data_IF_137414979508
#
_entry.id   IF_137414979508
#
_cell.length_a   1.000
_cell.length_b   1.000
_cell.length_c   1.000
_cell.angle_alpha   90.00
_cell.angle_beta   90.00
_cell.angle_gamma   90.00
#
_symmetry.space_group_name_H-M   'P 1'
#
loop_
_entity.id
_entity.type
_entity.pdbx_description
1 polymer ?
#
# COMPACT_ATOMS: atom_id res chain seq x y z
N UNK A 1 7.30 -0.87 -11.26
CA UNK A 1 8.82 -0.84 -10.31
C UNK A 1 10.16 -0.77 -11.25
N UNK A 2 11.05 -0.69 -11.42
CA UNK A 2 12.22 -0.51 -11.94
C UNK A 2 12.00 0.25 -13.85
N UNK A 3 10.96 0.75 -13.53
CA UNK A 3 11.05 1.82 -15.07
C UNK A 3 11.87 2.69 -15.01
N UNK A 4 12.98 2.87 -15.90
CA UNK A 4 13.52 4.24 -16.29
C UNK A 4 12.65 5.83 -15.77
N UNK A 5 13.57 6.72 -15.49
CA UNK A 5 12.98 7.80 -14.88
C UNK A 5 12.31 8.98 -16.06
N UNK A 6 12.70 8.73 -17.05
CA UNK A 6 12.45 9.11 -18.49
C UNK A 6 11.19 9.00 -18.52
N UNK A 7 10.72 7.33 -18.69
CA UNK A 7 9.25 6.80 -18.77
C UNK A 7 8.43 7.16 -17.53
N UNK A 8 8.91 7.57 -16.82
CA UNK A 8 8.15 7.28 -15.55
C UNK A 8 7.39 9.09 -15.52
N UNK A 9 8.82 10.07 -15.88
CA UNK A 9 7.80 11.74 -16.17
C UNK A 9 7.32 11.65 -17.15
N UNK A 10 7.42 11.05 -18.43
CA UNK A 10 6.64 10.70 -19.68
C UNK A 10 5.08 10.42 -19.53
N UNK A 11 5.19 9.16 -19.19
CA UNK A 11 4.02 8.55 -18.63
C UNK A 11 3.14 9.43 -17.35
N UNK A 12 3.43 9.78 -15.93
CA UNK A 12 3.04 10.20 -14.96
C UNK A 12 2.86 11.97 -15.60
N UNK A 13 3.67 12.60 -15.91
CA UNK A 13 3.78 14.25 -16.06
C UNK A 13 3.29 14.15 -17.38
N UNK A 14 4.13 13.83 -17.83
CA UNK A 14 3.30 13.92 -19.70
C UNK A 14 1.86 13.62 -19.92
N UNK A 15 1.75 12.56 -19.50
CA UNK A 15 0.54 12.44 -19.51
C UNK A 15 -0.73 12.92 -18.48
N UNK A 16 -0.46 13.19 -17.57
CA UNK A 16 -1.11 14.70 -16.73
C UNK A 16 -1.40 16.10 -17.88
N UNK A 17 -0.27 16.21 -18.17
CA UNK A 17 0.05 17.68 -18.75
C UNK A 17 -0.93 17.13 -20.32
N UNK A 18 -1.31 16.47 -21.16
CA UNK A 18 -1.62 15.75 -22.04
C UNK A 18 -3.65 16.10 -21.60
N UNK A 19 -3.58 14.86 -20.49
CA UNK A 19 -5.14 14.61 -19.98
C UNK A 19 -5.65 16.18 -19.38
N UNK A 20 -4.65 17.33 -19.10
CA UNK A 20 -5.41 18.89 -18.60
C UNK A 20 -5.78 19.49 -20.11
N UNK A 21 -4.65 19.21 -20.99
CA UNK A 21 -4.78 19.71 -22.42
C UNK A 21 -6.13 19.17 -23.23
N UNK A 22 -6.40 18.35 -23.35
CA UNK A 22 -7.64 17.42 -23.43
C UNK A 22 -8.91 17.99 -22.72
N UNK A 23 -9.20 18.34 -21.38
CA UNK A 23 -10.12 18.35 -20.72
C UNK A 23 -10.23 20.23 -20.60
N UNK A 24 -9.48 20.98 -20.78
CA UNK A 24 -9.84 22.01 -21.64
C UNK A 24 -10.54 22.08 -23.09
N UNK A 25 -9.96 21.48 -23.85
CA UNK A 25 -10.04 21.64 -25.15
C UNK A 25 -11.87 20.54 -25.14
N UNK A 26 -12.06 20.09 -24.23
CA UNK A 26 -13.85 19.59 -24.36
C UNK A 26 -14.51 20.14 -23.24
N UNK A 27 -13.97 21.27 -22.59
CA UNK A 27 -14.27 22.06 -21.67
C UNK A 27 -15.04 21.33 -20.32
N UNK A 28 -14.38 20.48 -19.69
CA UNK A 28 -14.93 19.64 -18.57
C UNK A 28 -15.09 20.50 -17.79
N UNK A 29 -15.82 19.90 -16.77
CA UNK A 29 -16.94 20.37 -16.00
C UNK A 29 -15.99 20.32 -14.42
N UNK A 30 -15.03 19.36 -14.53
CA UNK A 30 -13.84 19.07 -13.50
C UNK A 30 -12.76 17.97 -13.71
N UNK A 31 -11.64 18.55 -13.39
CA UNK A 31 -10.76 17.26 -13.35
C UNK A 31 -10.52 16.60 -12.60
N UNK A 32 -10.76 15.36 -12.80
CA UNK A 32 -10.20 14.13 -11.09
C UNK A 32 -9.21 13.46 -11.64
N UNK A 33 -8.03 13.80 -10.50
CA UNK A 33 -6.75 13.38 -10.67
C UNK A 33 -6.38 12.30 -9.38
N UNK A 34 -6.56 11.21 -10.32
CA UNK A 34 -5.62 10.09 -9.34
C UNK A 34 -3.95 10.05 -9.11
N UNK A 35 -4.13 10.91 -7.69
CA UNK A 35 -2.45 10.76 -7.45
C UNK A 35 -1.78 9.57 -7.01
N UNK A 36 -1.16 9.76 -5.49
CA UNK A 36 -1.14 8.81 -4.71
C UNK A 36 -0.70 9.46 -3.59
N UNK A 37 -0.78 8.20 -2.51
CA UNK A 37 0.04 8.75 -0.78
C UNK A 37 1.78 9.18 -1.32
N UNK A 38 2.20 8.22 -1.99
CA UNK A 38 3.37 8.29 -2.82
C UNK A 38 3.56 10.06 -2.86
N UNK A 39 3.14 11.25 -3.07
CA UNK A 39 2.88 12.46 -3.44
C UNK A 39 3.48 13.28 -2.26
N UNK A 40 3.58 12.48 -1.14
CA UNK A 40 4.14 12.95 0.45
C UNK A 40 5.86 12.82 -0.04
N UNK A 41 6.64 11.79 -0.64
CA UNK A 41 7.52 11.27 -0.34
C UNK A 41 7.86 10.77 0.67
N UNK A 42 9.24 10.86 1.64
CA UNK A 42 9.25 10.41 2.34
C UNK A 42 9.36 11.36 3.74
N UNK A 43 7.89 12.25 3.35
CA UNK A 43 8.05 13.18 5.03
C UNK A 43 7.83 12.09 6.50
N UNK A 44 8.79 12.64 7.09
CA UNK A 44 8.41 12.56 8.51
C UNK A 44 7.54 13.07 9.36
N UNK A 45 6.57 12.43 9.69
CA UNK A 45 5.73 13.24 10.65
C UNK A 45 3.90 12.83 9.92
N UNK A 46 3.07 13.60 10.47
CA UNK A 46 1.54 13.53 9.92
C UNK A 46 1.24 14.65 8.85
N UNK A 47 1.22 13.42 7.48
CA UNK A 47 0.90 14.51 6.47
C UNK A 47 -0.60 14.47 6.35
N UNK A 48 -1.24 16.17 5.91
CA UNK A 48 -2.37 15.86 6.30
C UNK A 48 -3.31 16.46 4.37
N UNK A 49 -4.16 16.19 4.80
CA UNK A 49 -4.54 16.05 3.01
C UNK A 49 -4.37 17.36 2.49
N UNK A 50 -4.26 18.92 3.49
CA UNK A 50 -4.04 20.15 2.87
C UNK A 50 -2.31 20.27 2.39
N UNK A 51 -1.39 19.37 2.82
CA UNK A 51 -0.27 19.46 2.96
C UNK A 51 -0.22 19.12 1.21
N UNK A 52 1.19 19.54 0.61
CA UNK A 52 1.27 19.33 -0.50
C UNK A 52 3.07 19.89 -0.40
N UNK A 53 3.46 21.10 -0.51
CA UNK A 53 4.79 22.13 -0.54
C UNK A 53 5.73 21.42 0.70
N UNK A 54 4.98 20.79 1.66
CA UNK A 54 5.75 20.42 2.63
C UNK A 54 6.43 18.42 2.19
N UNK A 55 5.89 18.24 1.34
CA UNK A 55 6.91 16.65 0.62
C UNK A 55 8.60 17.06 0.87
N UNK A 56 8.56 15.43 0.79
CA UNK A 56 10.40 15.35 1.06
C UNK A 56 10.75 14.18 1.06
N UNK A 57 12.04 14.05 1.02
CA UNK A 57 12.66 12.32 0.21
C UNK A 57 12.04 12.31 -1.23
N UNK A 58 12.17 12.83 -2.10
CA UNK A 58 11.48 12.82 -3.80
C UNK A 58 12.86 12.45 -4.58
N UNK A 59 13.55 11.67 -3.76
CA UNK A 59 14.91 11.26 -4.70
C UNK A 59 14.39 9.99 -5.75
N UNK A 60 13.57 8.97 -5.43
CA UNK A 60 12.68 7.82 -5.68
C UNK A 60 11.97 8.27 -6.63
N UNK A 61 12.24 8.04 -8.02
CA UNK A 61 11.33 8.43 -9.54
C UNK A 61 9.84 8.28 -9.34
N UNK A 62 9.41 7.45 -8.55
CA UNK A 62 7.95 7.40 -8.53
C UNK A 62 7.42 8.56 -7.81
N UNK A 63 7.62 8.39 -6.08
CA UNK A 63 7.52 9.87 -5.77
C UNK A 63 7.69 11.44 -6.02
N UNK A 64 8.75 11.65 -7.18
CA UNK A 64 9.19 12.58 -7.94
C UNK A 64 8.13 12.81 -8.80
N UNK A 65 7.62 11.29 -9.82
CA UNK A 65 6.58 11.95 -10.80
C UNK A 65 5.55 11.99 -10.38
N UNK A 66 5.25 11.25 -9.35
CA UNK A 66 3.98 11.89 -8.65
C UNK A 66 3.41 13.03 -8.02
N UNK A 67 4.10 13.14 -7.37
CA UNK A 67 4.41 14.72 -7.26
C UNK A 67 4.32 15.82 -8.13
N UNK A 68 4.91 15.79 -8.77
CA UNK A 68 5.15 16.65 -9.74
C UNK A 68 3.78 16.60 -10.72
N UNK A 69 3.23 15.48 -11.15
CA UNK A 69 2.00 15.11 -11.80
C UNK A 69 0.94 16.20 -11.00
N UNK A 70 1.08 16.01 -9.44
CA UNK A 70 -0.01 16.83 -8.58
C UNK A 70 0.40 18.32 -9.04
N UNK A 71 1.66 18.73 -8.78
CA UNK A 71 1.68 20.05 -9.11
C UNK A 71 1.31 20.64 -10.41
N UNK A 72 1.05 19.77 -11.40
CA UNK A 72 0.38 20.73 -12.51
C UNK A 72 -0.79 20.38 -12.63
N UNK A 73 -1.83 19.70 -11.64
CA UNK A 73 -3.17 19.78 -11.51
C UNK A 73 -3.48 20.85 -10.63
N UNK A 74 -2.55 21.32 -9.37
CA UNK A 74 -2.92 22.08 -8.24
C UNK A 74 -2.61 23.56 -9.30
N UNK A 75 -2.03 24.20 -9.94
CA UNK A 75 -1.55 24.93 -10.92
C UNK A 75 -2.46 25.55 -11.77
N UNK A 76 -3.63 24.38 -11.57
CA UNK A 76 -4.57 24.67 -12.99
C UNK A 76 -5.76 25.25 -12.62
N UNK A 77 -6.07 26.63 -13.83
CA UNK A 77 -7.27 27.69 -13.10
C UNK A 77 -7.79 27.87 -14.09
N UNK A 78 -7.40 26.91 -14.80
CA UNK A 78 -8.65 27.00 -16.15
C UNK A 78 -10.16 26.14 -16.11
N UNK A 79 -9.63 24.84 -15.18
CA UNK A 79 -10.79 24.32 -14.98
C UNK A 79 -10.77 23.25 -13.51
N UNK A 80 -11.80 23.21 -12.76
CA UNK A 80 -12.25 22.52 -11.64
C UNK A 80 -11.01 21.74 -11.18
N UNK A 81 -10.71 21.26 -10.18
CA UNK A 81 -10.12 20.26 -10.46
C UNK A 81 -10.34 19.14 -9.01
N UNK A 82 -10.00 17.85 -8.52
CA UNK A 82 -10.07 17.52 -7.36
C UNK A 82 -8.91 16.32 -7.61
N UNK A 83 -8.40 15.70 -6.53
CA UNK A 83 -7.18 15.37 -6.16
C UNK A 83 -7.86 13.84 -5.57
N UNK A 84 -7.11 12.87 -6.03
CA UNK A 84 -7.10 11.65 -4.77
C UNK A 84 -5.83 10.50 -4.69
N UNK A 85 -5.28 10.60 -3.36
CA UNK A 85 -3.83 10.00 -3.17
C UNK A 85 -4.77 8.92 -2.47
N UNK A 86 -5.01 7.71 -2.98
CA UNK A 86 -4.90 6.43 -2.35
C UNK A 86 -3.91 5.81 -1.49
N UNK A 87 -4.13 4.75 -0.74
CA UNK A 87 -2.67 4.34 -0.03
C UNK A 87 -2.54 2.66 -1.46
N UNK A 88 -1.98 2.07 -0.65
CA UNK A 88 -1.29 0.94 -1.96
C UNK A 88 -2.22 -0.02 -1.90
N UNK A 89 -3.05 0.12 -3.25
CA UNK A 89 -4.56 -0.50 -3.47
C UNK A 89 -3.80 -1.45 -3.97
N UNK A 90 -4.61 -2.81 -3.61
CA UNK A 90 -4.86 -4.15 -3.27
C UNK A 90 -6.16 -4.97 -3.71
N UNK A 91 -6.80 -6.56 -4.43
CA UNK A 91 -7.51 -6.76 -4.83
C UNK A 91 -8.71 -6.79 -4.02
N UNK A 92 -9.95 -6.97 -4.89
CA UNK A 92 -11.53 -6.62 -4.34
C UNK A 92 -11.44 -7.26 -3.02
N UNK A 93 -12.58 -6.61 -2.05
CA UNK A 93 -12.50 -6.72 -0.88
C UNK A 93 -13.11 -8.58 -0.61
N UNK A 94 -14.17 -8.82 -1.61
CA UNK A 94 -15.06 -9.88 -1.57
C UNK A 94 -14.20 -11.14 -2.57
N UNK A 95 -13.71 -10.76 -3.54
CA UNK A 95 -13.19 -11.69 -4.48
C UNK A 95 -11.74 -11.68 -4.35
N UNK A 96 -11.16 -11.19 -4.09
CA UNK A 96 -9.64 -10.77 -4.02
C UNK A 96 -8.58 -10.27 -5.62
N UNK A 97 -9.81 -10.49 -6.48
CA UNK A 97 -9.39 -10.22 -8.04
C UNK A 97 -8.70 -8.75 -7.69
N UNK A 98 -7.16 -9.29 -8.78
CA UNK A 98 -6.50 -7.88 -9.00
C UNK A 98 -5.62 -8.30 -10.63
N UNK A 99 -5.65 -7.50 -11.08
CA UNK A 99 -4.72 -7.64 -12.61
C UNK A 99 -3.68 -8.18 -12.46
N UNK A 100 -2.85 -7.70 -11.69
CA UNK A 100 -1.59 -7.79 -11.34
C UNK A 100 -0.96 -7.94 -10.50
N UNK A 101 0.33 -8.07 -10.29
CA UNK A 101 1.20 -8.62 -9.21
C UNK A 101 2.02 -7.23 -9.22
N UNK A 102 1.81 -6.27 -7.53
CA UNK A 102 2.37 -5.30 -7.23
C UNK A 102 2.04 -5.08 -5.74
N UNK A 103 2.94 -4.00 -5.38
CA UNK A 103 2.90 -3.90 -3.64
C UNK A 103 3.31 -5.04 -3.17
N UNK A 104 2.22 -4.97 -2.07
CA UNK A 104 2.41 -6.46 -1.18
C UNK A 104 2.52 -7.89 -1.77
N UNK A 105 2.20 -7.99 -2.98
CA UNK A 105 1.91 -9.42 -3.58
C UNK A 105 3.19 -10.03 -3.61
N UNK A 106 4.23 -9.08 -3.87
CA UNK A 106 5.73 -9.67 -3.89
C UNK A 106 6.42 -10.36 -2.42
N UNK A 107 5.54 -10.09 -1.64
CA UNK A 107 5.69 -10.93 -0.49
C UNK A 107 5.56 -12.57 -0.39
N UNK A 108 3.85 -12.81 -0.85
CA UNK A 108 3.28 -13.79 -1.56
C UNK A 108 4.16 -15.13 -1.37
N UNK A 109 4.89 -15.11 -2.61
CA UNK A 109 5.71 -16.44 -2.72
C UNK A 109 6.35 -16.78 -1.76
N UNK A 110 6.82 -15.90 -0.34
CA UNK A 110 8.07 -15.75 0.73
C UNK A 110 6.92 -15.82 1.66
N UNK A 111 5.60 -15.82 1.62
CA UNK A 111 5.41 -16.06 2.43
C UNK A 111 4.12 -17.37 2.49
N UNK A 112 4.37 -17.77 1.09
CA UNK A 112 3.68 -19.22 1.09
C UNK A 112 4.63 -20.79 1.16
N UNK A 113 6.00 -20.05 0.89
CA UNK A 113 7.09 -21.44 1.02
C UNK A 113 7.50 -21.20 2.43
N UNK A 114 6.91 -20.31 3.36
CA UNK A 114 7.33 -20.37 4.81
C UNK A 114 6.52 -21.48 5.75
N UNK A 115 4.99 -21.04 4.67
CA UNK A 115 3.89 -21.78 5.36
C UNK A 115 4.04 -23.26 4.88
N UNK A 116 4.45 -23.22 3.62
CA UNK A 116 4.85 -24.88 3.66
C UNK A 116 5.87 -25.71 4.15
N UNK A 117 6.73 -24.84 4.62
CA UNK A 117 7.80 -25.23 5.08
C UNK A 117 7.97 -25.43 6.56
N UNK A 118 6.89 -24.31 7.66
CA UNK A 118 6.46 -24.59 8.68
C UNK A 118 5.69 -25.16 8.81
N UNK A 119 5.25 -26.10 10.01
CA UNK A 119 3.86 -26.62 10.17
C UNK A 119 2.69 -25.65 11.36
N UNK A 120 1.36 -25.42 11.23
CA UNK A 120 0.98 -24.24 11.57
C UNK A 120 0.82 -24.08 13.07
N UNK A 121 1.31 -25.52 13.80
CA UNK A 121 1.26 -25.49 15.21
C UNK A 121 2.34 -23.93 15.74
N UNK A 122 3.63 -24.31 14.84
CA UNK A 122 5.27 -23.64 15.72
C UNK A 122 4.69 -22.11 15.67
N UNK A 123 5.67 -21.44 16.74
CA UNK A 123 5.30 -20.44 16.60
C UNK A 123 6.81 -19.53 16.17
N UNK A 124 6.24 -18.61 15.45
CA UNK A 124 7.60 -17.99 14.82
C UNK A 124 7.20 -16.31 15.71
N UNK A 125 8.44 -15.24 15.89
CA UNK A 125 8.46 -14.26 16.22
C UNK A 125 8.77 -13.55 15.16
N UNK A 126 8.40 -12.15 15.11
CA UNK A 126 8.89 -11.18 14.33
C UNK A 126 8.89 -9.47 15.12
N UNK A 127 9.43 -8.53 14.94
CA UNK A 127 9.60 -7.00 15.11
C UNK A 127 8.55 -6.43 14.34
N UNK A 128 6.92 -5.87 15.21
CA UNK A 128 6.70 -4.74 14.20
C UNK A 128 6.32 -4.47 13.47
N UNK A 129 8.05 -3.49 13.22
CA UNK A 129 7.83 -2.42 11.62
C UNK A 129 7.17 -1.51 11.96
N UNK A 130 7.31 -0.96 10.24
CA UNK A 130 6.58 0.49 10.11
C UNK A 130 5.43 0.12 9.90
N UNK A 131 4.41 0.85 9.29
CA UNK A 131 2.97 1.24 9.14
C UNK A 131 2.84 1.00 7.62
N UNK A 132 2.01 0.71 6.76
CA UNK A 132 1.80 0.54 5.84
C UNK A 132 0.31 0.84 5.37
N UNK A 133 -0.14 1.56 4.24
CA UNK A 133 -1.34 2.26 3.83
C UNK A 133 -1.85 0.99 3.08
N UNK A 134 -2.75 0.16 3.53
CA UNK A 134 -3.17 -0.89 2.34
C UNK A 134 -5.04 -0.59 2.19
N UNK A 135 -5.36 -0.41 0.87
CA UNK A 135 -6.72 -0.29 0.85
C UNK A 135 -7.41 -0.93 -0.41
N UNK A 136 -8.38 -1.95 -0.45
CA UNK A 136 -8.86 -2.62 -1.54
C UNK A 136 -9.54 -2.10 -2.58
N UNK A 137 -9.38 -2.61 -4.16
CA UNK A 137 -9.71 -1.47 -5.18
C UNK A 137 -11.32 -1.34 -4.79
N UNK A 138 -12.11 -2.18 -4.69
CA UNK A 138 -13.68 -1.34 -4.21
C UNK A 138 -14.00 -0.73 -3.50
N UNK A 139 -13.03 -0.36 -2.40
CA UNK A 139 -13.39 0.72 -1.21
C UNK A 139 -12.71 1.86 -2.11
N UNK A 140 -11.63 2.05 -2.73
CA UNK A 140 -11.44 3.32 -3.42
C UNK A 140 -11.74 3.62 -4.65
N UNK A 141 -12.69 3.07 -5.20
CA UNK A 141 -13.96 3.12 -6.44
C UNK A 141 -14.93 3.82 -6.04
N UNK A 142 -15.87 2.98 -4.87
CA UNK A 142 -16.72 4.01 -3.91
C UNK A 142 -15.91 4.99 -3.65
N UNK A 143 -15.17 5.15 -2.43
CA UNK A 143 -15.22 6.32 -2.14
C UNK A 143 -14.63 7.30 -3.04
N UNK A 144 -14.26 6.92 -4.49
CA UNK A 144 -13.84 8.04 -5.77
C UNK A 144 -15.09 8.34 -5.91
N UNK A 145 -16.16 7.55 -6.38
CA UNK A 145 -17.65 7.96 -6.92
C UNK A 145 -17.89 8.47 -6.13
N UNK A 146 -17.85 8.38 -4.49
CA UNK A 146 -19.10 9.48 -3.92
C UNK A 146 -18.24 10.77 -3.96
N UNK A 147 -16.99 11.06 -3.83
CA UNK A 147 -16.05 11.87 -3.70
C UNK A 147 -16.01 12.95 -4.89
N UNK A 148 -16.43 12.26 -5.85
CA UNK A 148 -16.65 12.82 -7.40
C UNK A 148 -17.99 14.00 -7.49
N UNK A 149 -19.27 13.02 -6.60
CA UNK A 149 -20.11 13.86 -6.91
C UNK A 149 -20.54 14.57 -5.88
N UNK A 150 -19.71 14.76 -4.73
CA UNK A 150 -19.94 16.00 -3.63
C UNK A 150 -19.71 17.09 -4.05
N UNK A 151 -21.02 17.64 -3.64
CA UNK A 151 -21.02 19.43 -3.62
C UNK A 151 -19.49 20.30 -3.23
N UNK A 152 -19.56 20.99 -3.30
CA UNK A 152 -18.80 22.18 -2.75
C UNK A 152 -16.80 21.21 -2.37
N UNK A 153 -16.83 20.28 -3.17
CA UNK A 153 -15.63 20.14 -2.87
C UNK A 153 -14.24 19.79 -4.19
N UNK A 154 -14.19 21.17 -4.68
CA UNK A 154 -13.81 21.44 -5.69
C UNK A 154 -11.88 22.01 -5.32
N UNK A 155 -11.28 21.87 -5.62
CA UNK A 155 -9.74 22.42 -5.39
C UNK A 155 -9.04 21.64 -4.20
N UNK A 156 -10.63 20.39 -3.51
CA UNK A 156 -9.81 19.77 -2.60
C UNK A 156 -8.88 18.67 -3.14
N UNK A 157 -7.85 17.88 -1.64
CA UNK A 157 -7.33 16.43 -1.84
C UNK A 157 -7.71 16.16 -1.15
N UNK A 158 -7.81 14.60 -1.54
CA UNK A 158 -8.55 13.56 -0.51
C UNK A 158 -7.63 12.38 -0.36
N UNK A 159 -7.62 11.82 0.82
CA UNK A 159 -7.06 10.78 1.22
C UNK A 159 -8.19 9.67 1.55
N UNK A 160 -7.98 8.63 0.47
CA UNK A 160 -9.10 7.49 0.75
C UNK A 160 -8.04 6.33 1.36
N UNK A 161 -7.35 6.49 2.67
CA UNK A 161 -6.76 5.43 3.12
C UNK A 161 -7.48 4.33 3.79
N UNK A 162 -6.66 3.27 4.63
CA UNK A 162 -7.18 2.86 5.80
C UNK A 162 -6.52 3.59 7.21
N UNK A 163 -7.72 4.13 7.51
CA UNK A 163 -7.41 5.17 8.75
C UNK A 163 -6.50 4.93 9.66
N UNK A 164 -5.88 3.54 9.70
CA UNK A 164 -5.45 2.61 11.24
C UNK A 164 -3.94 2.54 10.24
N UNK A 165 -3.54 2.27 8.83
CA UNK A 165 -2.75 1.34 8.46
C UNK A 165 -2.30 0.33 9.11
N UNK A 166 -1.81 -0.76 8.44
CA UNK A 166 -1.18 -2.22 9.28
C UNK A 166 -0.23 -2.16 9.21
N UNK A 167 0.98 -2.50 10.37
CA UNK A 167 2.18 -2.96 10.96
C UNK A 167 2.76 -4.15 9.79
N UNK A 168 4.00 -3.89 9.31
CA UNK A 168 4.68 -4.94 8.80
C UNK A 168 4.37 -5.87 9.14
N UNK A 169 4.50 -6.85 10.74
CA UNK A 169 4.80 -7.44 11.62
C UNK A 169 2.93 -8.10 11.38
N UNK A 170 1.91 -7.21 11.45
CA UNK A 170 0.60 -7.45 11.73
C UNK A 170 0.27 -8.40 9.96
N UNK A 171 0.88 -7.26 8.68
CA UNK A 171 0.45 -7.83 7.44
C UNK A 171 0.81 -8.79 7.35
N UNK A 172 2.58 -9.03 7.95
CA UNK A 172 2.58 -10.59 7.83
C UNK A 172 2.11 -11.86 8.79
N UNK A 173 1.58 -11.49 9.46
CA UNK A 173 1.15 -12.15 10.50
C UNK A 173 -0.29 -12.73 9.58
N UNK A 174 -0.77 -11.70 9.24
CA UNK A 174 -2.43 -11.81 8.56
C UNK A 174 -2.42 -13.02 7.31
N UNK A 175 -0.87 -12.80 6.85
CA UNK A 175 -0.72 -12.83 5.35
C UNK A 175 -0.66 -15.14 5.92
N UNK A 176 0.02 -14.92 7.04
CA UNK A 176 0.34 -16.17 7.14
C UNK A 176 -0.79 -17.10 7.86
N UNK A 177 -1.73 -16.28 8.61
CA UNK A 177 -2.81 -16.93 8.54
C UNK A 177 -4.03 -17.52 7.90
N UNK A 178 -3.66 -16.76 6.54
CA UNK A 178 -4.64 -16.76 5.49
C UNK A 178 -3.57 -17.87 4.94
N UNK A 179 -2.55 -17.69 4.45
CA UNK A 179 -2.03 -18.89 3.97
C UNK A 179 -1.84 -20.30 5.17
N UNK A 180 -2.91 -20.40 6.03
CA UNK A 180 -2.54 -21.56 7.07
C UNK A 180 -1.17 -22.21 7.69
N UNK A 181 -0.10 -20.98 7.51
CA UNK A 181 1.07 -20.81 7.86
C UNK A 181 1.12 -20.85 9.63
N UNK A 182 2.55 -20.95 10.41
CA UNK A 182 2.68 -20.93 11.57
C UNK A 182 2.13 -19.38 12.30
N UNK A 183 1.95 -19.95 13.57
CA UNK A 183 1.37 -18.43 14.42
C UNK A 183 2.55 -17.48 14.42
N UNK A 184 2.26 -16.44 14.25
CA UNK A 184 2.78 -15.13 14.04
C UNK A 184 2.79 -14.40 15.46
N UNK A 185 4.02 -14.24 16.57
CA UNK A 185 3.94 -13.42 17.70
C UNK A 185 4.63 -11.96 17.58
N UNK A 186 4.02 -10.81 17.53
CA UNK A 186 4.62 -9.00 17.33
C UNK A 186 4.86 -9.17 19.00
N UNK A 187 6.48 -8.42 18.56
CA UNK A 187 7.07 -7.95 19.64
C UNK A 187 7.59 -6.95 19.45
N UNK A 188 7.47 -5.56 20.18
CA UNK A 188 8.43 -4.30 19.81
C UNK A 188 9.91 -4.80 19.91
N UNK A 189 10.70 -3.77 19.14
CA UNK A 189 12.41 -4.39 18.60
C UNK A 189 12.88 -4.27 20.28
N UNK A 190 12.47 -3.19 20.87
CA UNK A 190 13.46 -3.14 22.60
C UNK A 190 12.64 -3.69 23.45
N UNK A 191 11.89 -5.02 23.46
CA UNK A 191 11.37 -6.12 23.83
C UNK A 191 12.05 -7.29 23.43
N UNK A 192 12.09 -7.56 22.15
CA UNK A 192 13.01 -8.56 21.39
C UNK A 192 14.68 -8.26 21.48
N UNK A 193 15.31 -7.55 22.25
CA UNK A 193 16.40 -6.92 22.50
C UNK A 193 16.78 -6.98 23.98
N UNK A 194 15.83 -7.25 24.99
CA UNK A 194 15.89 -7.67 25.94
C UNK A 194 15.52 -8.89 26.23
N UNK A 195 14.52 -9.80 25.23
CA UNK A 195 14.54 -11.07 25.30
C UNK A 195 15.99 -11.75 24.85
N UNK A 196 16.31 -11.51 23.32
CA UNK A 196 17.79 -11.59 23.22
C UNK A 196 18.92 -11.66 24.43
N UNK A 197 19.23 -10.68 25.00
CA UNK A 197 19.62 -10.51 25.89
C UNK A 197 19.54 -11.14 26.88
N UNK A 198 18.54 -11.89 27.43
CA UNK A 198 18.16 -13.20 28.27
C UNK A 198 18.14 -14.12 28.12
N UNK A 199 17.57 -14.48 26.81
CA UNK A 199 17.26 -16.15 26.41
C UNK A 199 18.01 -16.08 25.03
N UNK A 200 19.12 -16.99 24.78
CA UNK A 200 19.27 -17.17 23.13
C UNK A 200 18.51 -18.20 22.44
N UNK A 201 17.64 -17.54 21.43
CA UNK A 201 16.41 -18.09 21.04
C UNK A 201 16.78 -19.31 20.31
N UNK A 202 17.13 -19.82 20.02
CA UNK A 202 17.70 -21.12 19.78
C UNK A 202 17.34 -22.30 20.43
N UNK A 203 17.42 -22.17 21.70
CA UNK A 203 17.25 -22.47 22.95
C UNK A 203 15.53 -22.63 23.27
N UNK A 204 14.77 -21.80 22.59
CA UNK A 204 13.15 -21.73 22.78
C UNK A 204 12.39 -22.85 21.88
N UNK A 205 11.81 -24.13 22.32
CA UNK A 205 11.16 -25.27 21.35
C UNK A 205 10.22 -23.94 20.65
N UNK A 206 10.28 -24.70 19.63
CA UNK A 206 9.13 -24.27 18.43
C UNK A 206 9.39 -22.81 18.52
N UNK A 207 9.96 -21.87 19.13
CA UNK A 207 10.28 -20.36 18.47
C UNK A 207 11.40 -20.28 17.18
N UNK A 208 11.20 -19.52 16.33
CA UNK A 208 11.56 -19.28 15.06
C UNK A 208 11.88 -17.73 14.99
N UNK A 209 12.81 -17.36 14.46
CA UNK A 209 12.82 -15.87 14.08
C UNK A 209 12.75 -15.92 12.62
N UNK A 210 11.52 -15.20 12.43
CA UNK A 210 10.67 -14.92 11.13
C UNK A 210 11.49 -14.00 10.17
N UNK A 211 12.43 -13.41 10.61
CA UNK A 211 12.97 -11.97 9.83
C UNK A 211 13.95 -12.66 9.15
N UNK A 212 15.15 -13.77 9.77
CA UNK A 212 16.31 -14.60 8.86
C UNK A 212 15.38 -15.36 7.98
N UNK A 213 14.24 -15.77 7.96
CA UNK A 213 13.65 -17.04 6.90
C UNK A 213 13.30 -16.22 6.08
N UNK A 214 12.42 -15.18 6.43
CA UNK A 214 11.88 -13.76 5.20
C UNK A 214 13.06 -13.80 4.55
N UNK A 215 14.18 -13.04 5.10
CA UNK A 215 15.24 -12.42 4.37
C UNK A 215 16.22 -13.53 3.87
N UNK A 216 15.83 -14.28 3.40
CA UNK A 216 16.85 -15.93 2.99
C UNK A 216 16.01 -16.02 1.69
N UNK A 217 14.20 -16.08 1.67
CA UNK A 217 13.44 -16.26 1.29
C UNK A 217 13.32 -15.00 -0.08
N UNK A 218 13.32 -14.05 0.13
CA UNK A 218 13.40 -13.04 -0.26
C UNK A 218 14.19 -12.36 -1.48
N UNK A 219 15.87 -12.95 -0.74
CA UNK A 219 16.49 -13.13 -1.66
C UNK A 219 17.30 -14.02 -2.86
N UNK A 220 16.60 -14.79 -2.19
CA UNK A 220 16.08 -16.22 -3.20
C UNK A 220 14.65 -15.87 -4.43
N UNK A 221 13.86 -15.07 -4.19
CA UNK A 221 12.73 -14.54 -4.95
C UNK A 221 13.31 -13.71 -5.95
N UNK A 222 13.67 -13.15 -5.40
CA UNK A 222 14.64 -11.68 -6.13
C UNK A 222 13.65 -9.94 -6.29
N UNK A 223 13.09 -10.14 -4.48
CA UNK A 223 12.02 -9.73 -4.13
C UNK A 223 12.83 -7.57 -4.20
N UNK A 224 12.50 -7.18 -5.85
CA UNK A 224 12.69 -5.55 -5.63
C UNK A 224 13.33 -4.73 -4.31
N UNK A 225 14.33 -4.37 -4.05
CA UNK A 225 14.65 -3.13 -3.03
C UNK A 225 13.22 -2.37 -2.64
N UNK A 226 13.13 -1.72 -3.72
CA UNK A 226 11.93 -1.30 -3.69
C UNK A 226 10.19 -1.39 -3.26
N UNK A 227 10.16 -2.89 -3.17
CA UNK A 227 9.56 -3.23 -2.04
C UNK A 227 9.87 -3.29 -0.91
N UNK A 228 11.05 -2.96 -0.56
CA UNK A 228 11.15 -3.50 0.86
C UNK A 228 11.02 -1.89 1.17
N UNK A 229 11.10 -0.45 0.38
CA UNK A 229 10.65 0.62 0.80
C UNK A 229 9.68 0.75 1.38
N UNK A 230 8.24 0.23 0.42
CA UNK A 230 7.05 0.22 1.57
C UNK A 230 7.47 -0.60 2.85
N UNK A 231 7.63 -1.08 3.42
CA UNK A 231 8.23 -1.27 4.72
C UNK A 231 8.86 -0.90 5.41
N UNK A 232 8.03 0.11 6.26
CA UNK A 232 8.44 1.21 6.97
C UNK A 232 8.31 2.48 6.76
N UNK A 233 7.41 2.97 5.94
CA UNK A 233 7.47 4.31 5.17
C UNK A 233 6.96 4.99 6.45
N UNK A 234 7.82 6.66 6.67
CA UNK A 234 7.84 7.11 7.83
C UNK A 234 6.35 8.27 8.27
N UNK A 235 5.84 8.07 7.13
CA UNK A 235 4.81 9.28 7.02
C UNK A 235 3.46 8.58 7.48
N UNK A 236 2.80 8.85 8.25
CA UNK A 236 1.25 8.92 9.01
C UNK A 236 0.20 9.88 7.90
N UNK A 237 -0.65 9.16 7.54
CA UNK A 237 -1.69 10.10 6.76
C UNK A 237 -2.69 10.56 7.35
N UNK A 238 -3.47 11.69 7.96
CA UNK A 238 -4.29 12.45 8.24
C UNK A 238 -5.32 12.33 6.98
N UNK A 239 -6.60 11.26 7.24
CA UNK A 239 -7.32 11.39 6.28
C UNK A 239 -8.79 11.57 7.25
N UNK A 240 -8.90 12.33 8.13
CA UNK A 240 -9.79 13.14 8.72
C UNK A 240 -11.35 13.82 7.94
N UNK A 241 -11.01 14.58 7.44
CA UNK A 241 -11.54 15.00 6.18
C UNK A 241 -12.42 14.39 5.49
N UNK A 242 -11.58 13.46 4.65
CA UNK A 242 -12.21 12.45 3.68
C UNK A 242 -12.66 11.24 4.50
N UNK A 243 -12.46 10.98 5.54
CA UNK A 243 -13.64 10.05 6.66
C UNK A 243 -14.96 10.70 6.72
N UNK A 244 -14.90 11.85 7.04
CA UNK A 244 -15.63 12.47 7.55
C UNK A 244 -16.86 12.83 5.95
N UNK A 245 -16.07 13.05 5.36
CA UNK A 245 -17.05 13.14 4.13
C UNK A 245 -17.52 11.54 3.43
N UNK A 246 -17.28 10.59 3.51
CA UNK A 246 -17.28 9.43 3.26
C UNK A 246 -18.27 8.47 4.59
N UNK A 247 -18.24 8.74 5.16
CA UNK A 247 -18.99 8.38 6.70
C UNK A 247 -20.44 9.03 6.70
N UNK A 248 -20.89 10.19 5.18
CA UNK A 248 -21.89 10.47 5.13
C UNK A 248 -22.91 9.42 4.08
N UNK A 249 -22.18 8.95 3.05
CA UNK A 249 -22.43 8.04 2.25
C UNK A 249 -22.57 6.59 2.88
N UNK A 250 -22.56 6.29 4.12
CA UNK A 250 -22.20 4.78 4.61
C UNK A 250 -20.34 3.67 3.43
N UNK A 251 -19.94 5.21 3.52
CA UNK A 251 -18.44 3.87 2.81
C UNK A 251 -17.73 4.44 3.81
N UNK A 252 -16.75 3.30 4.27
CA UNK A 252 -15.74 3.17 5.44
C UNK A 252 -14.79 2.07 5.26
N UNK A 253 -13.74 1.93 4.85
CA UNK A 253 -12.32 1.34 4.22
C UNK A 253 -12.55 -0.32 5.87
N UNK A 254 -12.83 -1.24 5.00
CA UNK A 254 -12.62 -2.70 5.44
C UNK A 254 -11.17 -2.36 6.07
N UNK A 255 -11.19 -3.28 7.29
CA UNK A 255 -9.74 -3.51 7.94
C UNK A 255 -9.07 -4.67 7.29
N UNK A 256 -7.96 -4.63 6.77
CA UNK A 256 -7.17 -5.71 6.13
C UNK A 256 -7.47 -7.51 6.40
N UNK A 257 -7.64 -7.39 7.70
CA UNK A 257 -7.79 -8.69 8.45
C UNK A 257 -9.11 -9.24 7.70
N UNK A 258 -10.19 -8.58 7.55
CA UNK A 258 -11.44 -9.36 6.82
C UNK A 258 -11.16 -9.30 5.77
N UNK A 259 -10.40 -9.36 4.69
CA UNK A 259 -10.25 -10.03 3.34
C UNK A 259 -9.28 -9.94 2.69
N UNK A 260 -8.09 -10.23 3.67
CA UNK A 260 -6.68 -10.73 3.58
C UNK A 260 -6.70 -12.20 2.91
N UNK A 261 -7.99 -13.06 3.51
CA UNK A 261 -8.09 -14.45 2.83
C UNK A 261 -8.81 -14.15 1.80
N UNK A 262 -9.59 -13.52 1.26
CA UNK A 262 -9.94 -13.62 -0.35
C UNK A 262 -8.68 -13.29 -0.94
N UNK A 263 -7.91 -12.31 -0.99
CA UNK A 263 -6.63 -11.58 -1.79
C UNK A 263 -6.10 -12.83 -1.58
N UNK A 264 -5.48 -13.61 -0.76
CA UNK A 264 -4.51 -14.82 -0.58
C UNK A 264 -4.86 -15.99 -1.47
N UNK A 265 -6.45 -16.50 -1.53
CA UNK A 265 -7.04 -17.19 -2.46
C UNK A 265 -7.17 -17.15 -3.88
N UNK A 266 -7.40 -15.65 -4.04
CA UNK A 266 -7.06 -15.52 -5.52
C UNK A 266 -5.43 -15.64 -6.15
N UNK A 267 -4.69 -15.31 -4.92
CA UNK A 267 -3.44 -15.13 -5.62
C UNK A 267 -3.08 -16.55 -6.00
N UNK A 268 -3.34 -17.59 -4.82
CA UNK A 268 -2.78 -18.89 -5.30
C UNK A 268 -3.04 -19.39 -6.45
N UNK A 269 -4.60 -19.31 -6.82
CA UNK A 269 -5.68 -19.81 -7.86
C UNK A 269 -5.11 -19.27 -9.55
N UNK A 270 -4.81 -17.95 -9.17
CA UNK A 270 -4.50 -16.60 -10.72
C UNK A 270 -3.31 -16.27 -10.62
N UNK A 271 -2.57 -15.73 -10.05
CA UNK A 271 -1.29 -14.89 -9.80
C UNK A 271 -0.21 -15.45 -9.59
N UNK A 272 -0.24 -16.82 -8.57
CA UNK A 272 1.14 -17.99 -8.57
C UNK A 272 1.68 -18.25 -9.46
N UNK A 273 3.22 -18.34 -9.43
CA UNK A 273 3.87 -18.43 -10.72
C UNK A 273 3.17 -19.71 -11.46
N UNK A 274 3.26 -20.86 -10.61
CA UNK A 274 2.76 -22.08 -11.27
C UNK A 274 0.89 -22.00 -11.41
N UNK A 275 0.33 -21.22 -11.33
CA UNK A 275 -1.19 -21.32 -11.90
C UNK A 275 -0.44 -20.67 -13.26
N UNK A 276 0.51 -19.57 -13.32
CA UNK A 276 0.31 -19.33 -14.96
C UNK A 276 0.70 -20.27 -15.47
N UNK A 277 1.79 -21.35 -15.32
CA UNK A 277 2.31 -22.37 -16.13
C UNK A 277 1.37 -23.31 -16.56
N UNK A 278 0.38 -23.48 -16.24
CA UNK A 278 -0.62 -24.32 -16.82
C UNK A 278 -1.91 -23.86 -17.51
N UNK A 279 -1.79 -22.28 -18.26
CA UNK A 279 -2.76 -21.56 -19.40
C UNK A 279 -1.70 -21.61 -20.43
#
# INVERSE_FOLDING_TARGET
IGADMQAQVEANVGGTRHALACARAIEAGCFHHVSSIAAAGLYKGTFTEDMFEEATGLDNPYYRTKHDAEALVRRETGIRWRIYRPGVVVGHSATGEMDKVDGPYYFFPAIRQVSNALPGWLRAIMVQGGSINIVPVDFVVDAMDYLMHARGQDGQTFFPPDPKGITTGDLVRVLLQAAHGPKLSIVNGGALEKLLAQVPVGRLPGVVPLTRALGAVMEKYGIPEEALKFVGYPTRFDSTKTRKLLARGGIECPPFESYAGAIWTYWEEHLAPEARSGR
#
